data_IF_634104461156
#
_entry.id   IF_634104461156
#
_cell.length_a   1.000
_cell.length_b   1.000
_cell.length_c   1.000
_cell.angle_alpha   90.00
_cell.angle_beta   90.00
_cell.angle_gamma   90.00
#
_symmetry.space_group_name_H-M   'P 1'
#
loop_
_entity.id
_entity.type
_entity.pdbx_description
1 polymer ?
#
# COMPACT_ATOMS: atom_id res chain seq x y z
N UNK A 1 13.70 -15.53 -10.00
CA UNK A 1 13.54 -14.03 -10.50
C UNK A 1 12.09 -14.46 -8.68
N UNK A 2 11.53 -12.71 -8.38
CA UNK A 2 10.51 -13.46 -7.62
C UNK A 2 9.42 -14.17 -8.70
N UNK A 3 8.43 -14.85 -8.55
CA UNK A 3 7.77 -15.73 -9.05
C UNK A 3 5.91 -14.52 -9.08
N UNK A 4 6.16 -14.43 -10.28
CA UNK A 4 4.43 -13.40 -10.42
C UNK A 4 3.42 -14.42 -10.89
N UNK A 5 2.26 -14.00 -10.05
CA UNK A 5 1.28 -14.35 -10.63
C UNK A 5 0.50 -13.65 -11.82
N UNK A 6 -0.14 -14.23 -12.79
CA UNK A 6 -0.97 -13.01 -13.47
C UNK A 6 -2.14 -13.16 -13.16
N UNK A 7 -2.62 -12.23 -13.45
CA UNK A 7 -3.96 -12.10 -12.98
C UNK A 7 -4.90 -11.37 -14.23
N UNK A 8 -6.42 -11.76 -14.27
CA UNK A 8 -7.15 -11.13 -15.38
C UNK A 8 -7.88 -10.85 -14.48
N UNK A 9 -8.71 -9.33 -14.50
CA UNK A 9 -9.74 -9.08 -13.74
C UNK A 9 -11.11 -8.38 -15.11
N UNK A 10 -11.99 -9.04 -15.13
CA UNK A 10 -13.20 -8.42 -15.97
C UNK A 10 -14.34 -7.85 -15.65
N UNK A 11 -14.57 -7.05 -15.74
CA UNK A 11 -15.29 -5.94 -14.65
C UNK A 11 -16.81 -6.48 -16.15
N UNK A 12 -17.92 -6.31 -15.75
CA UNK A 12 -19.66 -6.85 -16.05
C UNK A 12 -19.97 -5.62 -15.64
N UNK A 13 -20.76 -4.91 -16.74
CA UNK A 13 -22.53 -4.63 -16.10
C UNK A 13 -22.37 -3.36 -15.02
N UNK A 14 -20.85 -2.68 -15.33
CA UNK A 14 -20.41 -1.46 -14.42
C UNK A 14 -21.61 -0.55 -14.25
N UNK A 15 -22.14 0.19 -13.21
CA UNK A 15 -22.87 1.36 -13.23
C UNK A 15 -22.10 2.24 -13.34
N UNK A 16 -20.93 2.44 -12.66
CA UNK A 16 -20.32 3.79 -12.34
C UNK A 16 -19.47 4.00 -13.77
N UNK A 17 -18.89 5.47 -13.93
CA UNK A 17 -18.07 5.99 -14.87
C UNK A 17 -16.58 4.79 -14.82
N UNK A 18 -16.57 4.16 -16.34
CA UNK A 18 -15.23 3.80 -16.15
C UNK A 18 -13.93 4.29 -16.35
N UNK A 19 -14.32 5.82 -16.57
CA UNK A 19 -13.23 6.68 -16.59
C UNK A 19 -12.39 6.49 -15.31
N UNK A 20 -12.64 6.70 -14.23
CA UNK A 20 -12.52 6.55 -12.36
C UNK A 20 -11.46 5.29 -12.51
N UNK A 21 -12.16 4.14 -13.15
CA UNK A 21 -11.63 2.84 -13.14
C UNK A 21 -9.97 2.65 -14.13
N UNK A 22 -10.07 3.30 -14.89
CA UNK A 22 -9.10 3.56 -16.33
C UNK A 22 -7.94 4.09 -15.66
N UNK A 23 -8.41 5.11 -14.63
CA UNK A 23 -7.34 6.29 -14.23
C UNK A 23 -6.93 5.43 -12.68
N UNK A 24 -7.54 4.60 -12.02
CA UNK A 24 -7.08 3.83 -11.15
C UNK A 24 -6.31 2.39 -11.27
N UNK A 25 -6.19 2.28 -13.03
CA UNK A 25 -5.97 1.37 -13.05
C UNK A 25 -3.89 1.49 -14.17
N UNK A 26 -4.56 3.09 -14.25
CA UNK A 26 -3.39 3.42 -14.89
C UNK A 26 -2.25 4.10 -13.59
N UNK A 27 -2.97 4.69 -12.52
CA UNK A 27 -2.03 4.98 -11.62
C UNK A 27 -1.66 6.70 -11.99
N UNK A 28 -1.15 7.35 -11.19
CA UNK A 28 -0.57 8.56 -12.04
C UNK A 28 -1.18 9.56 -11.10
N UNK A 29 -2.65 9.21 -10.29
CA UNK A 29 -2.88 10.58 -9.50
C UNK A 29 -2.29 10.78 -8.28
N UNK A 30 -2.64 11.75 -7.89
CA UNK A 30 -1.92 12.32 -6.32
C UNK A 30 -2.58 10.92 -5.18
N UNK A 31 -1.51 10.44 -4.38
CA UNK A 31 -1.81 8.91 -3.75
C UNK A 31 -1.81 9.86 -2.31
N UNK A 32 -3.47 10.05 -1.82
CA UNK A 32 -3.31 10.55 -0.58
C UNK A 32 -3.05 9.66 0.56
N UNK A 33 -2.71 8.55 0.81
CA UNK A 33 -2.34 7.32 1.34
C UNK A 33 -0.86 7.09 1.95
N UNK A 34 -0.23 7.56 0.55
CA UNK A 34 1.32 7.46 0.57
C UNK A 34 2.04 8.57 1.32
N UNK A 35 1.06 9.77 0.68
CA UNK A 35 1.10 11.42 1.21
C UNK A 35 1.11 11.17 2.99
N UNK A 36 -0.15 10.60 3.44
CA UNK A 36 -0.50 10.58 4.91
C UNK A 36 0.68 9.79 5.67
N UNK A 37 1.37 8.89 4.39
CA UNK A 37 2.17 7.73 5.37
C UNK A 37 4.11 8.40 5.71
N UNK A 38 4.28 9.50 4.59
CA UNK A 38 5.72 10.39 4.59
C UNK A 38 5.32 11.28 6.16
N UNK A 39 3.81 12.05 5.80
CA UNK A 39 3.77 13.18 6.55
C UNK A 39 3.38 12.54 7.96
N UNK A 40 3.33 11.74 8.02
CA UNK A 40 3.17 10.72 9.56
C UNK A 40 4.25 9.98 9.94
N UNK A 41 5.67 9.49 9.40
CA UNK A 41 6.84 9.20 9.58
C UNK A 41 7.34 10.62 10.15
N UNK A 42 7.66 11.37 9.62
CA UNK A 42 8.04 12.84 9.91
C UNK A 42 7.57 13.27 11.37
N UNK A 43 6.17 13.39 11.24
CA UNK A 43 5.53 13.50 13.20
C UNK A 43 6.23 12.65 14.14
N UNK A 44 6.37 11.08 13.42
CA UNK A 44 6.65 9.86 14.49
C UNK A 44 7.64 10.55 14.90
N UNK A 45 8.90 10.72 14.23
CA UNK A 45 10.28 11.34 14.51
C UNK A 45 10.41 12.32 15.15
N UNK A 46 9.47 13.35 14.78
CA UNK A 46 9.64 14.82 15.23
C UNK A 46 8.96 14.98 16.86
N UNK A 47 8.05 13.52 17.33
CA UNK A 47 7.75 13.04 18.26
C UNK A 47 8.44 12.79 19.00
N UNK A 48 9.34 11.83 18.45
CA UNK A 48 10.49 10.62 19.34
C UNK A 48 11.73 11.60 19.92
N UNK A 49 12.09 12.74 19.18
CA UNK A 49 12.80 13.52 18.74
C UNK A 49 12.81 15.01 20.06
N UNK A 50 11.48 15.09 20.37
CA UNK A 50 10.71 15.64 21.34
C UNK A 50 10.55 17.47 20.65
N UNK A 51 10.62 17.72 19.42
CA UNK A 51 10.44 18.40 19.26
C UNK A 51 9.35 19.20 18.87
N UNK A 52 7.94 17.99 18.95
CA UNK A 52 6.79 18.11 19.00
C UNK A 52 6.09 17.35 20.47
N UNK A 53 5.21 18.21 20.91
CA UNK A 53 4.69 17.24 22.23
C UNK A 53 3.23 17.32 22.34
N UNK A 54 2.46 16.95 23.05
CA UNK A 54 1.41 16.29 22.61
C UNK A 54 0.81 17.60 24.08
N UNK A 55 -0.43 18.21 24.09
CA UNK A 55 -1.18 18.84 25.14
C UNK A 55 -1.26 17.94 26.64
N UNK A 56 -1.18 16.57 26.39
CA UNK A 56 -1.27 16.11 27.93
C UNK A 56 -0.42 14.66 27.95
N UNK A 57 0.06 14.57 29.12
CA UNK A 57 0.82 13.17 29.08
C UNK A 57 0.07 12.07 28.82
N UNK A 58 1.07 11.29 27.58
CA UNK A 58 0.38 10.13 27.03
C UNK A 58 1.04 8.78 27.37
N UNK A 59 0.70 7.67 27.62
CA UNK A 59 1.35 6.61 27.14
C UNK A 59 1.40 5.89 25.99
N UNK A 60 2.36 5.43 25.43
CA UNK A 60 2.31 4.33 24.34
C UNK A 60 3.05 3.25 24.33
N UNK A 61 2.54 2.54 24.81
CA UNK A 61 3.29 1.27 25.11
C UNK A 61 3.59 0.58 23.52
N UNK A 62 3.55 0.76 22.55
CA UNK A 62 4.19 0.02 21.07
C UNK A 62 5.76 0.71 21.07
N UNK A 63 5.92 2.15 21.24
CA UNK A 63 7.00 2.63 21.25
C UNK A 63 7.16 3.80 22.27
N UNK A 64 7.10 3.49 23.53
CA UNK A 64 8.02 4.82 24.23
C UNK A 64 8.08 6.08 24.39
N UNK A 65 9.60 5.89 23.48
CA UNK A 65 10.45 6.94 23.11
C UNK A 65 9.08 8.14 22.66
N UNK A 66 8.20 7.79 21.55
CA UNK A 66 7.49 8.47 21.41
C UNK A 66 7.03 9.66 21.73
N UNK A 67 6.54 9.66 23.29
CA UNK A 67 5.94 10.36 24.60
C UNK A 67 6.75 10.59 25.23
N UNK A 68 7.94 10.82 25.41
CA UNK A 68 9.22 10.22 26.45
C UNK A 68 9.17 11.94 26.88
N UNK A 69 9.29 12.69 26.38
CA UNK A 69 9.42 14.31 26.56
C UNK A 69 8.48 14.84 27.30
N UNK A 70 7.19 14.14 27.47
CA UNK A 70 5.93 14.61 28.33
C UNK A 70 5.14 15.56 27.56
N UNK A 71 4.45 16.01 28.07
CA UNK A 71 3.51 17.39 27.56
C UNK A 71 4.37 18.75 27.15
N UNK A 72 3.41 19.63 26.05
CA UNK A 72 4.39 20.49 26.24
C UNK A 72 3.53 21.37 26.90
N UNK A 73 4.77 22.84 27.00
CA UNK A 73 4.47 23.33 28.06
C UNK A 73 3.48 24.94 27.72
N UNK A 74 2.93 24.87 26.41
CA UNK A 74 2.14 25.82 25.85
C UNK A 74 1.40 25.03 25.02
N UNK A 75 -0.32 25.77 25.22
CA UNK A 75 -1.34 25.13 24.41
C UNK A 75 -1.76 26.14 22.90
N UNK A 76 -0.61 26.05 22.32
CA UNK A 76 -0.55 27.16 20.93
C UNK A 76 -1.30 25.79 19.63
N UNK A 77 -2.03 26.42 18.81
CA UNK A 77 -2.66 25.64 17.97
C UNK A 77 -2.07 24.07 17.15
N UNK A 78 -0.27 24.29 16.97
CA UNK A 78 0.44 23.82 16.53
C UNK A 78 0.80 22.57 17.31
N UNK A 79 0.58 22.61 18.78
CA UNK A 79 0.46 21.74 19.88
C UNK A 79 -0.88 20.93 19.61
N UNK A 80 -2.09 21.55 19.44
CA UNK A 80 -3.37 20.31 19.70
C UNK A 80 -3.16 20.09 18.28
N UNK A 81 -2.73 20.38 16.83
CA UNK A 81 -2.36 19.75 15.98
C UNK A 81 -1.81 18.38 15.94
N UNK A 82 -0.41 18.44 16.93
CA UNK A 82 0.39 17.25 17.21
C UNK A 82 -0.70 16.20 17.35
N UNK A 83 -1.14 16.81 18.86
CA UNK A 83 -2.23 15.98 20.04
C UNK A 83 -3.24 15.06 18.82
N UNK A 84 -4.01 15.84 18.19
CA UNK A 84 -4.47 15.21 17.34
C UNK A 84 -4.13 14.53 16.57
N UNK A 85 -3.35 14.90 15.64
CA UNK A 85 -2.65 13.39 14.82
C UNK A 85 -2.31 12.33 15.62
N UNK A 86 -1.51 12.33 16.81
CA UNK A 86 -0.93 11.61 18.37
C UNK A 86 -2.27 10.94 18.33
N UNK A 87 -2.85 11.30 18.96
CA UNK A 87 -4.51 10.40 18.52
C UNK A 87 -5.74 9.77 17.74
N UNK A 88 -4.74 10.19 16.76
CA UNK A 88 -5.36 9.27 15.51
C UNK A 88 -4.40 8.07 15.16
N UNK A 89 -2.94 8.64 15.74
CA UNK A 89 -1.98 7.56 14.92
C UNK A 89 -1.94 6.34 16.18
N UNK A 90 -1.97 6.87 17.37
CA UNK A 90 -2.15 5.86 18.60
C UNK A 90 -3.57 4.95 18.53
N UNK A 91 -4.49 5.02 18.03
CA UNK A 91 -5.62 4.66 17.66
C UNK A 91 -5.93 3.67 16.63
N UNK A 92 -4.80 3.98 15.74
CA UNK A 92 -4.61 2.96 14.08
C UNK A 92 -5.24 3.54 13.23
N UNK A 93 -5.17 4.83 12.79
CA UNK A 93 -6.05 5.72 12.00
C UNK A 93 -6.25 4.64 10.75
N UNK A 94 -7.20 4.52 10.15
CA UNK A 94 -7.42 3.97 8.80
C UNK A 94 -6.98 5.20 8.19
N UNK A 95 -6.14 4.72 6.63
CA UNK A 95 -6.03 5.54 5.49
C UNK A 95 -7.09 6.07 4.30
N UNK A 96 -8.77 6.12 4.92
CA UNK A 96 -9.35 6.31 3.67
C UNK A 96 -9.27 8.10 3.44
N UNK A 97 -9.59 8.60 2.48
CA UNK A 97 -9.85 9.86 1.82
C UNK A 97 -9.91 10.58 3.23
N UNK A 98 -10.84 10.64 3.88
CA UNK A 98 -11.22 11.76 5.00
C UNK A 98 -10.22 12.24 6.07
N UNK A 99 -9.62 10.65 6.53
CA UNK A 99 -8.48 10.47 7.64
C UNK A 99 -7.65 11.32 7.19
N UNK A 100 -7.15 11.00 5.55
CA UNK A 100 -5.86 11.40 4.96
C UNK A 100 -5.77 13.10 4.91
N UNK A 101 -6.92 13.60 4.81
CA UNK A 101 -7.14 14.88 4.35
C UNK A 101 -7.16 16.00 6.32
N UNK A 102 -7.72 14.92 7.13
CA UNK A 102 -7.86 15.18 8.78
C UNK A 102 -5.88 15.03 9.28
N UNK A 103 -5.37 13.94 8.48
CA UNK A 103 -3.36 13.66 8.76
C UNK A 103 -2.83 14.51 8.44
N UNK A 104 -3.11 15.10 7.13
CA UNK A 104 -2.59 16.07 6.55
C UNK A 104 -2.48 17.70 7.21
N UNK A 105 -3.78 17.89 7.34
CA UNK A 105 -4.11 19.27 7.76
C UNK A 105 -3.22 19.08 9.28
N UNK A 106 -3.21 18.47 10.16
CA UNK A 106 -2.23 18.30 11.28
C UNK A 106 -0.69 18.18 10.98
N UNK A 107 -0.41 17.67 10.17
CA UNK A 107 0.97 17.42 9.66
C UNK A 107 1.18 19.09 9.61
N UNK A 108 0.26 20.08 8.40
CA UNK A 108 0.35 21.63 8.01
C UNK A 108 0.72 22.32 9.11
N UNK A 109 -0.67 22.00 10.26
CA UNK A 109 -1.04 23.09 11.68
C UNK A 109 0.13 22.64 12.59
N UNK A 110 0.55 21.34 12.56
CA UNK A 110 2.18 21.47 13.35
C UNK A 110 3.12 22.33 13.15
N UNK A 111 3.24 23.07 12.06
CA UNK A 111 4.30 23.48 11.46
C UNK A 111 5.47 22.65 11.19
N UNK A 112 5.28 21.75 11.14
CA UNK A 112 6.96 20.73 10.97
C UNK A 112 7.45 20.72 9.61
N UNK A 113 6.44 20.68 8.77
CA UNK A 113 6.82 21.18 7.25
C UNK A 113 7.96 21.86 7.25
N UNK A 114 7.95 22.97 7.84
CA UNK A 114 8.75 24.13 8.25
C UNK A 114 10.37 24.19 8.76
N UNK A 115 10.10 23.24 9.83
CA UNK A 115 11.41 23.02 10.30
C UNK A 115 12.83 21.80 9.96
N UNK A 116 13.30 22.56 8.66
CA UNK A 116 14.08 22.10 7.58
C UNK A 116 15.34 21.80 8.64
N UNK A 117 16.05 20.53 7.72
CA UNK A 117 17.17 19.56 8.95
C UNK A 117 17.75 20.59 9.74
N UNK A 118 18.55 21.76 8.77
CA UNK A 118 19.43 22.48 8.86
C UNK A 118 19.36 23.13 10.55
N UNK A 119 17.92 23.37 11.04
CA UNK A 119 17.28 24.29 12.03
C UNK A 119 17.24 23.50 13.27
N UNK A 120 17.36 22.36 13.43
CA UNK A 120 17.25 20.73 14.20
C UNK A 120 18.55 21.21 14.79
N UNK A 121 18.37 21.44 16.00
CA UNK A 121 19.60 20.84 17.11
C UNK A 121 20.52 19.65 17.12
N UNK A 122 21.58 19.37 17.72
CA UNK A 122 22.27 18.23 17.69
C UNK A 122 21.21 17.06 18.19
N UNK A 123 20.93 17.07 19.14
CA UNK A 123 20.67 15.95 19.71
C UNK A 123 19.13 15.56 19.47
N UNK A 124 18.25 16.69 18.84
CA UNK A 124 16.92 16.35 17.88
C UNK A 124 17.73 14.98 16.62
N UNK A 125 18.64 15.72 15.99
CA UNK A 125 19.23 15.11 14.52
C UNK A 125 19.76 14.44 15.00
N UNK A 126 20.37 13.61 16.15
CA UNK A 126 21.13 12.41 15.91
C UNK A 126 20.01 11.09 16.81
N UNK A 127 18.59 11.87 17.05
CA UNK A 127 17.54 10.86 17.48
C UNK A 127 17.04 10.13 15.59
N UNK A 128 16.91 11.36 15.17
CA UNK A 128 15.96 11.19 13.98
C UNK A 128 16.81 10.42 12.97
N UNK A 129 18.29 10.68 12.88
CA UNK A 129 19.22 9.70 12.28
C UNK A 129 19.38 8.63 12.66
N UNK A 130 19.10 8.47 13.92
CA UNK A 130 19.11 6.63 14.81
C UNK A 130 18.03 6.07 14.05
N UNK A 131 16.53 6.41 14.36
CA UNK A 131 15.37 5.90 13.87
C UNK A 131 15.58 5.49 12.05
N UNK A 132 15.79 6.74 11.70
CA UNK A 132 15.92 6.47 10.01
C UNK A 132 17.22 5.74 9.47
N UNK A 133 18.26 5.47 9.96
CA UNK A 133 18.97 4.40 9.89
C UNK A 133 18.79 3.13 9.91
N UNK A 134 17.67 3.20 10.97
CA UNK A 134 17.43 1.55 10.98
C UNK A 134 16.24 1.04 10.11
N UNK A 135 15.35 2.18 9.85
CA UNK A 135 14.25 2.11 9.09
C UNK A 135 14.52 2.87 7.29
N UNK A 136 15.75 3.24 7.15
CA UNK A 136 15.58 3.89 6.05
C UNK A 136 15.36 3.30 4.82
N UNK A 137 15.45 1.72 4.52
CA UNK A 137 14.75 0.96 3.67
C UNK A 137 13.54 0.65 2.99
N UNK A 138 12.89 0.39 4.24
CA UNK A 138 11.48 0.47 4.65
C UNK A 138 10.67 1.92 4.35
N UNK A 139 11.31 3.07 4.55
CA UNK A 139 10.68 4.19 4.97
C UNK A 139 10.88 4.82 3.85
N UNK A 140 12.05 4.99 3.14
CA UNK A 140 12.61 5.20 1.57
C UNK A 140 11.58 4.43 0.65
N UNK A 141 10.98 4.74 -0.31
CA UNK A 141 10.23 4.04 -1.86
C UNK A 141 11.32 3.41 -2.61
N UNK A 142 12.31 3.54 -2.18
CA UNK A 142 13.83 2.96 -2.92
C UNK A 142 14.66 1.75 -2.13
N UNK A 143 15.19 0.91 -2.88
CA UNK A 143 16.56 0.02 -2.19
C UNK A 143 17.74 1.05 -1.69
N UNK A 144 17.75 2.17 -2.46
CA UNK A 144 18.56 3.51 -1.91
C UNK A 144 17.84 4.62 -1.18
N UNK A 145 17.62 4.35 -0.10
CA UNK A 145 17.21 5.62 0.39
C UNK A 145 18.06 6.53 0.03
N UNK A 146 17.29 8.07 0.35
CA UNK A 146 18.30 9.18 0.40
C UNK A 146 18.76 9.67 1.96
N UNK A 147 19.89 10.24 1.76
CA UNK A 147 20.01 11.04 3.26
C UNK A 147 19.21 11.37 3.76
N UNK A 148 19.35 11.32 4.88
CA UNK A 148 18.15 11.61 6.06
C UNK A 148 18.07 13.01 6.32
N UNK A 149 19.01 13.97 5.76
CA UNK A 149 18.68 15.04 5.02
C UNK A 149 17.91 15.70 4.51
N UNK A 150 18.70 15.20 3.28
CA UNK A 150 17.48 15.18 2.12
C UNK A 150 16.34 14.78 2.18
N UNK A 151 16.44 13.74 2.50
CA UNK A 151 14.73 12.93 3.00
C UNK A 151 13.16 13.96 3.79
N UNK A 152 14.42 14.40 4.82
CA UNK A 152 13.42 15.24 5.81
C UNK A 152 13.47 16.58 4.90
N UNK A 153 14.13 17.30 4.60
CA UNK A 153 13.76 18.66 3.71
C UNK A 153 13.00 18.35 2.60
N UNK A 154 13.08 17.46 1.60
CA UNK A 154 11.80 16.81 0.67
C UNK A 154 10.48 17.17 0.98
N UNK A 155 10.57 16.67 2.26
CA UNK A 155 8.81 16.95 3.10
C UNK A 155 8.45 18.33 3.29
N UNK A 156 9.52 18.95 3.33
CA UNK A 156 9.55 20.90 3.71
C UNK A 156 9.67 21.85 2.82
N UNK A 157 9.71 21.24 1.20
CA UNK A 157 9.69 22.05 0.05
C UNK A 157 8.10 22.00 -0.63
N UNK A 158 7.02 21.57 0.28
CA UNK A 158 5.80 22.08 0.35
C UNK A 158 5.34 20.92 -0.66
N UNK A 159 3.55 21.35 -1.21
CA UNK A 159 3.23 20.17 -2.27
C UNK A 159 4.07 19.82 -3.55
N UNK A 160 4.97 20.32 -3.75
CA UNK A 160 6.17 19.74 -4.53
C UNK A 160 7.03 18.14 -3.52
N UNK A 161 5.93 17.41 -3.96
CA UNK A 161 5.76 16.17 -4.28
C UNK A 161 4.32 15.24 -3.62
N UNK A 162 3.32 15.82 -4.25
CA UNK A 162 2.04 14.42 -3.74
C UNK A 162 2.57 13.08 -4.25
N UNK A 163 3.20 11.92 -3.68
CA UNK A 163 3.61 10.95 -4.67
C UNK A 163 2.46 10.75 -5.84
N UNK A 164 3.01 10.35 -6.28
CA UNK A 164 1.95 9.56 -7.75
C UNK A 164 1.12 7.97 -6.99
N UNK A 165 -0.27 7.85 -7.31
CA UNK A 165 -0.27 6.26 -7.12
C UNK A 165 0.20 5.29 -8.11
N UNK A 166 0.60 4.40 -7.55
CA UNK A 166 1.34 3.23 -8.78
C UNK A 166 -0.04 3.05 -9.32
N UNK A 167 0.35 1.98 -10.27
CA UNK A 167 -1.03 1.33 -11.23
C UNK A 167 -2.08 0.34 -10.07
N UNK A 168 -3.24 0.18 -10.27
CA UNK A 168 -3.85 -0.39 -9.75
C UNK A 168 -3.93 -0.96 -7.61
N UNK A 169 -3.35 0.06 -7.38
CA UNK A 169 -3.20 0.59 -6.15
C UNK A 169 -4.44 -0.01 -5.08
N UNK A 170 -4.15 -1.28 -4.52
CA UNK A 170 -5.56 -1.92 -3.65
C UNK A 170 -5.57 -0.92 -2.41
N UNK A 171 -4.51 -0.66 -1.96
CA UNK A 171 -5.04 0.56 -0.85
C UNK A 171 -6.08 1.39 -1.04
N UNK A 172 -6.07 1.44 -2.31
CA UNK A 172 -7.12 2.80 -2.74
C UNK A 172 -8.55 2.44 -2.48
N UNK A 173 -8.20 0.68 -2.99
CA UNK A 173 -9.66 0.00 -2.60
C UNK A 173 -10.27 -0.06 -0.74
N UNK A 174 -9.31 -0.64 -0.32
CA UNK A 174 -9.12 -1.64 1.26
C UNK A 174 -8.21 -0.57 1.62
N UNK A 175 -8.54 0.45 2.63
CA UNK A 175 -8.10 1.04 3.06
C UNK A 175 -6.65 0.67 3.94
N UNK A 176 -5.26 0.58 4.32
CA UNK A 176 -4.51 0.49 5.05
C UNK A 176 -4.31 1.08 6.50
N UNK A 177 -3.87 0.94 7.15
CA UNK A 177 -3.46 1.91 8.68
C UNK A 177 -2.65 2.42 8.91
N UNK A 178 -2.25 4.07 9.34
CA UNK A 178 -1.32 4.75 9.37
C UNK A 178 0.20 3.91 10.42
N UNK A 179 -0.22 3.43 11.57
CA UNK A 179 0.59 2.81 12.52
C UNK A 179 1.62 1.84 11.76
N UNK A 180 0.57 1.01 10.97
CA UNK A 180 0.93 -0.12 10.46
C UNK A 180 2.01 0.53 9.18
N UNK A 181 1.78 1.70 8.68
CA UNK A 181 2.32 2.24 7.42
C UNK A 181 3.63 2.75 8.13
N UNK A 182 4.10 3.52 9.22
CA UNK A 182 4.77 4.25 9.89
C UNK A 182 5.95 2.73 10.62
N UNK A 183 5.39 1.45 11.09
CA UNK A 183 6.02 0.15 11.65
C UNK A 183 6.70 -0.74 10.02
N UNK A 184 6.12 -0.12 9.32
CA UNK A 184 6.71 -0.43 7.44
C UNK A 184 7.07 -1.88 7.15
N UNK A 185 7.43 -1.98 6.22
CA UNK A 185 7.50 -3.35 5.61
C UNK A 185 7.75 -4.69 6.74
N UNK A 186 9.42 -4.39 7.23
CA UNK A 186 9.55 -5.38 7.84
C UNK A 186 9.20 -5.08 9.97
N UNK A 187 8.30 -3.79 9.26
CA UNK A 187 7.66 -3.77 10.92
C UNK A 187 8.73 -3.89 11.92
N UNK A 188 8.69 -4.29 13.44
CA UNK A 188 9.66 -4.31 14.19
C UNK A 188 10.09 -2.76 14.99
N UNK A 189 9.26 -1.82 14.55
CA UNK A 189 9.62 -0.12 15.13
C UNK A 189 8.68 -0.58 16.18
N UNK A 190 7.15 -0.88 15.89
CA UNK A 190 5.80 -0.54 16.81
C UNK A 190 5.67 -1.74 17.44
N UNK A 191 6.38 -1.87 18.87
CA UNK A 191 5.65 -3.41 19.41
C UNK A 191 3.95 -4.01 19.40
N UNK A 192 3.61 -4.54 19.12
CA UNK A 192 2.42 -5.15 19.10
C UNK A 192 1.79 -4.67 17.91
N UNK A 193 2.48 -3.72 17.16
CA UNK A 193 1.52 -3.68 15.51
C UNK A 193 2.31 -4.71 14.08
N UNK A 194 1.52 -5.05 13.44
CA UNK A 194 1.76 -5.58 12.72
C UNK A 194 3.10 -5.33 11.33
N UNK A 195 3.69 -5.81 11.41
CA UNK A 195 4.28 -5.08 9.83
C UNK A 195 3.75 -5.04 8.72
N UNK A 196 3.68 -3.94 7.93
CA UNK A 196 3.25 -3.86 6.79
C UNK A 196 2.85 -5.41 5.73
N UNK A 197 4.37 -5.66 6.10
CA UNK A 197 4.31 -7.24 4.72
C UNK A 197 3.26 -8.16 5.54
N UNK A 198 3.30 -8.50 6.84
CA UNK A 198 2.14 -9.57 7.44
C UNK A 198 0.70 -9.29 6.97
N UNK A 199 0.79 -7.58 7.46
CA UNK A 199 -0.70 -6.85 6.89
C UNK A 199 -1.02 -6.88 5.87
N UNK A 200 -0.46 -6.78 4.63
CA UNK A 200 -0.52 -6.67 3.41
C UNK A 200 -1.25 -8.38 2.80
N UNK A 201 -0.10 -8.99 3.38
CA UNK A 201 -0.71 -10.66 3.16
C UNK A 201 -2.08 -11.12 3.34
N UNK A 202 -2.33 -10.41 4.45
CA UNK A 202 -3.68 -10.59 5.15
C UNK A 202 -5.00 -10.06 4.45
N UNK A 203 -4.61 -8.92 4.22
CA UNK A 203 -5.37 -7.58 3.61
C UNK A 203 -5.62 -7.98 2.30
N UNK A 204 -4.76 -7.61 1.20
CA UNK A 204 -4.76 -8.13 -0.02
C UNK A 204 -4.21 -9.00 -0.63
N UNK A 205 -4.05 -10.17 -0.28
CA UNK A 205 -3.50 -11.69 -0.21
C UNK A 205 -2.32 -11.49 -1.31
N UNK A 206 -1.47 -10.56 -1.60
CA UNK A 206 0.07 -10.37 -2.05
C UNK A 206 0.89 -9.43 -1.29
N UNK A 207 2.19 -9.69 -1.85
CA UNK A 207 2.92 -8.72 -1.23
C UNK A 207 3.11 -7.74 -1.00
N UNK A 208 2.84 -7.07 -2.00
CA UNK A 208 2.82 -5.74 -2.84
C UNK A 208 1.68 -5.32 -3.29
N UNK A 209 0.54 -4.61 -2.81
CA UNK A 209 -0.94 -4.62 -3.25
C UNK A 209 -1.12 -3.49 -4.22
N UNK A 210 -0.17 -3.40 -5.46
CA UNK A 210 -0.27 -2.70 -6.75
C UNK A 210 -0.10 -3.87 -7.97
N UNK A 211 -1.09 -3.71 -9.09
CA UNK A 211 -0.99 -4.10 -10.27
C UNK A 211 0.81 -3.55 -10.91
N UNK A 212 1.18 -4.86 -11.29
CA UNK A 212 2.39 -4.49 -12.23
C UNK A 212 2.08 -4.65 -13.31
N UNK A 213 2.63 -4.23 -14.61
CA UNK A 213 2.79 -4.47 -15.85
C UNK A 213 1.02 -3.97 -16.53
N UNK A 214 0.33 -3.42 -15.76
CA UNK A 214 -1.02 -3.11 -15.75
C UNK A 214 -1.94 -2.89 -17.02
N UNK A 215 -2.48 -3.80 -17.80
CA UNK A 215 -2.67 -3.19 -19.43
C UNK A 215 -4.30 -3.78 -19.50
N UNK A 216 -4.58 -2.74 -20.00
CA UNK A 216 -6.38 -2.51 -20.51
C UNK A 216 -6.08 -3.27 -21.76
N UNK A 217 -6.74 -5.05 -21.93
CA UNK A 217 -7.02 -5.59 -22.91
C UNK A 217 -8.15 -5.15 -23.73
N UNK A 218 -9.22 -4.85 -23.33
CA UNK A 218 -10.93 -4.72 -23.52
C UNK A 218 -11.08 -2.97 -22.51
N UNK A 219 -11.87 -2.07 -23.77
CA UNK A 219 -12.51 -1.38 -23.10
C UNK A 219 -13.78 -1.20 -23.70
N UNK A 220 -14.95 -0.94 -23.10
CA UNK A 220 -16.13 -1.12 -23.88
C UNK A 220 -16.98 0.21 -23.14
N UNK A 221 -18.84 0.21 -22.95
CA UNK A 221 -19.05 1.40 -22.61
C UNK A 221 -19.21 0.88 -20.67
N UNK A 222 -20.32 -0.38 -20.47
CA UNK A 222 -20.12 -1.11 -19.16
C UNK A 222 -19.24 -2.27 -18.91
N UNK A 223 -18.40 -2.38 -19.33
CA UNK A 223 -17.54 -3.59 -19.64
C UNK A 223 -16.15 -2.98 -19.76
N UNK A 224 -14.84 -4.06 -18.91
CA UNK A 224 -13.50 -3.36 -18.87
C UNK A 224 -13.05 -5.12 -18.19
N UNK A 225 -11.83 -5.33 -19.28
CA UNK A 225 -10.86 -6.38 -18.82
C UNK A 225 -9.14 -5.81 -18.98
N UNK A 226 -8.75 -6.48 -17.52
CA UNK A 226 -7.52 -5.59 -17.47
C UNK A 226 -6.75 -6.69 -16.72
N UNK A 227 -5.40 -6.57 -17.60
CA UNK A 227 -4.34 -8.31 -17.02
C UNK A 227 -3.12 -7.06 -16.28
N UNK A 228 -2.89 -8.19 -15.18
CA UNK A 228 -2.17 -7.73 -14.85
C UNK A 228 -0.84 -8.54 -13.87
N UNK A 229 -0.05 -8.30 -12.94
CA UNK A 229 0.89 -9.10 -12.33
C UNK A 229 1.05 -8.52 -10.72
N UNK A 230 1.06 -9.72 -9.86
CA UNK A 230 0.90 -9.63 -8.64
C UNK A 230 2.06 -10.61 -8.12
N UNK A 231 2.89 -9.53 -7.04
CA UNK A 231 4.12 -10.86 -6.37
C UNK A 231 3.23 -12.48 -5.90
N UNK A 232 3.71 -13.46 -6.01
CA UNK A 232 3.65 -14.83 -5.36
C UNK A 232 2.08 -15.02 -5.76
N UNK A 233 1.46 -14.19 -5.23
CA UNK A 233 0.32 -15.04 -5.12
C UNK A 233 -1.17 -13.74 -5.86
N UNK A 234 -2.06 -14.15 -6.59
CA UNK A 234 -3.30 -13.33 -7.04
C UNK A 234 -3.60 -12.47 -5.78
N UNK A 235 -4.56 -11.19 -6.39
CA UNK A 235 -4.91 -10.20 -5.42
C UNK A 235 -5.98 -11.22 -4.43
N UNK A 236 -6.08 -10.59 -3.30
CA UNK A 236 -7.22 -11.13 -2.23
C UNK A 236 -8.61 -11.23 -2.83
N UNK A 237 -9.37 -12.11 -2.77
CA UNK A 237 -11.09 -12.73 -2.14
C UNK A 237 -11.53 -10.83 -1.81
N UNK A 238 -11.28 -10.28 -1.23
CA UNK A 238 -11.74 -8.77 -0.24
C UNK A 238 -11.70 -7.86 -0.86
N UNK A 239 -10.47 -7.67 -1.99
CA UNK A 239 -10.11 -6.99 -2.71
C UNK A 239 -11.18 -6.71 -3.93
N UNK A 240 -11.24 -7.82 -4.68
CA UNK A 240 -12.35 -7.99 -5.94
C UNK A 240 -13.71 -7.98 -5.06
N UNK A 241 -13.84 -8.63 -4.49
CA UNK A 241 -15.31 -8.50 -3.57
C UNK A 241 -15.80 -6.75 -3.49
N UNK A 242 -14.56 -5.69 -2.64
CA UNK A 242 -14.66 -4.44 -2.45
C UNK A 242 -14.84 -3.64 -4.14
N UNK A 243 -14.45 -4.43 -4.98
CA UNK A 243 -14.64 -3.64 -6.45
C UNK A 243 -15.48 -4.19 -7.50
N UNK A 244 -16.26 -4.74 -7.24
CA UNK A 244 -17.66 -5.86 -7.22
C UNK A 244 -18.79 -4.76 -6.63
N UNK A 245 -18.69 -4.31 -5.59
CA UNK A 245 -19.30 -3.50 -5.12
C UNK A 245 -19.45 -2.13 -5.43
N UNK A 246 -18.22 -1.22 -5.34
CA UNK A 246 -17.78 0.41 -5.83
C UNK A 246 -18.01 0.28 -7.11
N UNK A 247 -17.95 -0.38 -8.11
CA UNK A 247 -18.37 -0.25 -9.48
C UNK A 247 -19.97 -1.04 -9.71
N UNK A 248 -20.61 -1.58 -9.40
CA UNK A 248 -22.28 -1.93 -8.97
C UNK A 248 -23.02 -2.78 -9.87
N UNK A 249 -21.36 -4.17 -10.22
CA UNK A 249 -21.62 -4.77 -11.52
C UNK A 249 -21.06 -6.10 -10.44
N UNK A 250 -20.34 -6.80 -11.72
CA UNK A 250 -19.75 -8.41 -11.83
C UNK A 250 -18.59 -7.83 -12.00
N UNK A 251 -17.60 -9.15 -11.13
CA UNK A 251 -15.98 -9.21 -11.71
C UNK A 251 -16.13 -10.48 -11.16
N UNK A 252 -15.59 -10.83 -12.67
CA UNK A 252 -14.82 -12.13 -12.87
C UNK A 252 -12.87 -12.29 -12.62
N UNK A 253 -12.23 -12.80 -12.25
CA UNK A 253 -11.05 -12.87 -11.85
C UNK A 253 -10.95 -14.06 -12.07
N UNK A 254 -9.44 -14.43 -13.42
CA UNK A 254 -8.83 -15.26 -13.33
C UNK A 254 -7.22 -14.91 -12.65
N UNK A 255 -6.66 -16.14 -12.45
CA UNK A 255 -5.23 -16.23 -12.05
C UNK A 255 -4.49 -17.33 -11.90
N UNK A 256 -3.09 -16.96 -12.34
CA UNK A 256 -2.34 -18.57 -12.78
C UNK A 256 -0.90 -17.61 -12.08
N UNK A 257 -0.19 -18.90 -11.45
CA UNK A 257 0.95 -19.07 -10.87
C UNK A 257 1.88 -19.82 -11.18
N UNK A 258 2.63 -19.85 -12.22
CA UNK A 258 3.25 -21.45 -12.70
C UNK A 258 4.51 -21.97 -12.12
N UNK A 259 4.95 -21.32 -10.96
CA UNK A 259 6.25 -21.91 -9.93
C UNK A 259 5.27 -22.77 -9.04
N UNK A 260 4.27 -22.39 -9.03
CA UNK A 260 3.84 -23.62 -7.69
C UNK A 260 2.56 -24.22 -8.22
N UNK A 261 2.29 -24.20 -9.80
CA UNK A 261 1.53 -24.64 -10.63
C UNK A 261 0.00 -24.45 -10.19
N UNK A 262 -0.27 -23.14 -9.35
CA UNK A 262 -1.57 -22.68 -9.07
C UNK A 262 -2.15 -22.13 -9.70
N UNK A 263 -3.65 -22.37 -10.05
CA UNK A 263 -4.46 -21.33 -10.77
C UNK A 263 -5.74 -21.09 -10.15
N UNK A 264 -6.70 -20.25 -10.80
CA UNK A 264 -7.80 -20.31 -10.50
C UNK A 264 -9.06 -19.13 -10.84
N UNK A 265 -10.34 -19.36 -10.70
CA UNK A 265 -11.11 -18.57 -11.35
C UNK A 265 -12.28 -18.08 -9.96
N UNK A 266 -12.61 -16.70 -10.43
CA UNK A 266 -13.56 -16.60 -8.84
C UNK A 266 -14.21 -15.25 -9.33
N UNK A 267 -15.87 -15.37 -8.63
CA UNK A 267 -16.58 -14.51 -9.66
C UNK A 267 -17.47 -13.54 -8.33
N UNK A 268 -17.61 -12.36 -8.24
CA UNK A 268 -18.07 -11.51 -7.45
C UNK A 268 -19.13 -10.60 -7.85
N UNK A 269 -19.57 -10.60 -7.04
CA UNK A 269 -20.75 -9.78 -7.41
C UNK A 269 -21.59 -8.89 -5.98
N UNK A 270 -21.53 -7.86 -6.20
CA UNK A 270 -22.02 -6.82 -5.12
C UNK A 270 -21.63 -6.31 -3.73
N UNK A 271 -20.16 -6.83 -3.63
CA UNK A 271 -19.01 -7.59 -2.66
C UNK A 271 -19.61 -8.78 -2.05
N UNK A 272 -19.61 -9.40 -2.73
CA UNK A 272 -19.57 -10.87 -2.15
C UNK A 272 -18.96 -12.06 -3.50
N UNK A 273 -18.38 -13.10 -2.85
CA UNK A 273 -18.05 -14.07 -3.40
C UNK A 273 -19.47 -15.05 -3.89
N UNK A 274 -19.36 -15.19 -5.30
CA UNK A 274 -20.17 -16.03 -6.06
C UNK A 274 -19.76 -17.62 -6.19
N UNK A 275 -18.79 -17.21 -6.65
CA UNK A 275 -17.83 -18.36 -7.27
C UNK A 275 -16.45 -18.05 -7.25
N UNK A 276 -15.64 -19.34 -6.32
CA UNK A 276 -14.62 -19.16 -6.18
C UNK A 276 -13.86 -20.82 -6.16
N UNK A 277 -13.07 -20.83 -7.47
CA UNK A 277 -12.59 -22.52 -7.68
C UNK A 277 -10.83 -22.08 -8.22
N UNK A 278 -10.25 -22.96 -7.49
CA UNK A 278 -8.91 -23.04 -7.67
C UNK A 278 -9.07 -24.85 -7.97
N UNK A 279 -7.27 -24.71 -8.79
CA UNK A 279 -6.79 -25.73 -9.09
C UNK A 279 -5.16 -26.14 -9.42
N UNK A 280 -4.75 -27.10 -9.95
CA UNK A 280 -3.68 -27.14 -10.46
C UNK A 280 -3.25 -26.89 -11.76
N UNK A 281 -2.38 -26.35 -12.44
CA UNK A 281 -1.57 -26.47 -13.73
C UNK A 281 -1.54 -27.70 -14.51
N UNK A 282 -2.14 -27.92 -15.80
CA UNK A 282 -2.04 -29.25 -16.41
C UNK A 282 -0.85 -28.46 -17.19
N UNK A 283 0.16 -29.41 -17.65
CA UNK A 283 1.36 -29.69 -18.31
C UNK A 283 1.23 -30.51 -19.38
N UNK A 284 1.68 -30.19 -20.12
CA UNK A 284 2.47 -31.07 -21.91
C UNK A 284 3.27 -32.06 -21.55
N UNK A 285 3.42 -32.69 -22.57
CA UNK A 285 4.76 -33.34 -22.26
C UNK A 285 6.10 -32.78 -22.73
N UNK A 286 6.86 -32.36 -22.21
CA UNK A 286 8.15 -31.95 -22.82
C UNK A 286 8.38 -33.04 -24.14
N UNK A 287 9.28 -32.47 -24.91
CA UNK A 287 9.88 -33.28 -26.22
C UNK A 287 11.24 -34.07 -25.50
N UNK A 288 11.10 -35.06 -25.35
CA UNK A 288 12.16 -36.44 -24.79
C UNK A 288 13.56 -36.32 -25.75
N UNK A 289 13.36 -35.69 -27.26
CA UNK A 289 14.82 -35.35 -28.06
C UNK A 289 15.08 -34.02 -27.68
N UNK A 290 14.62 -33.12 -27.13
CA UNK A 290 15.06 -31.72 -26.78
C UNK A 290 15.43 -31.39 -25.76
N UNK A 291 16.86 -31.41 -25.04
CA UNK A 291 17.02 -30.60 -23.70
C UNK A 291 16.45 -29.72 -23.18
N UNK A 292 16.38 -28.86 -24.18
CA UNK A 292 15.64 -27.48 -23.77
C UNK A 292 14.26 -27.02 -23.99
N UNK A 293 13.70 -28.29 -24.37
CA UNK A 293 11.66 -28.35 -24.50
C UNK A 293 11.04 -28.50 -22.80
N UNK A 294 10.69 -27.13 -22.65
CA UNK A 294 10.25 -26.90 -21.61
C UNK A 294 8.06 -27.11 -21.98
N UNK A 295 7.75 -28.04 -21.33
CA UNK A 295 6.52 -28.18 -21.27
C UNK A 295 5.41 -27.25 -21.23
N UNK A 296 4.48 -26.90 -22.30
CA UNK A 296 3.47 -25.82 -22.63
C UNK A 296 2.35 -25.98 -21.18
N UNK A 297 1.48 -25.30 -20.61
CA UNK A 297 0.58 -25.35 -19.98
C UNK A 297 -0.65 -25.62 -20.84
N UNK A 298 -1.22 -26.50 -20.74
CA UNK A 298 -2.44 -27.28 -21.18
C UNK A 298 -3.88 -27.03 -21.02
N UNK A 299 -3.52 -26.64 -19.43
CA UNK A 299 -5.13 -26.65 -18.91
C UNK A 299 -4.92 -26.02 -17.42
N UNK A 300 -6.20 -26.04 -16.58
CA UNK A 300 -7.53 -26.10 -16.96
C UNK A 300 -7.84 -25.50 -18.24
N UNK A 301 -9.17 -26.49 -19.04
CA UNK A 301 -9.63 -25.34 -20.08
C UNK A 301 -9.69 -24.06 -19.58
N UNK A 302 -10.73 -23.87 -18.80
CA UNK A 302 -11.10 -22.44 -18.11
C UNK A 302 -9.65 -21.61 -17.85
N UNK A 303 -8.29 -21.98 -17.95
CA UNK A 303 -7.36 -20.90 -17.63
C UNK A 303 -7.36 -19.97 -18.57
N UNK A 304 -7.08 -21.73 -19.51
CA UNK A 304 -6.79 -21.60 -21.32
C UNK A 304 -7.21 -20.01 -22.12
N UNK A 305 -6.18 -19.05 -22.44
CA UNK A 305 -6.48 -17.64 -22.97
C UNK A 305 -7.04 -16.56 -22.07
N UNK A 306 -7.73 -17.20 -20.66
CA UNK A 306 -8.17 -16.61 -20.22
C UNK A 306 -7.31 -15.64 -19.22
N UNK A 307 -5.83 -15.99 -19.12
CA UNK A 307 -4.80 -14.76 -18.29
C UNK A 307 -4.03 -14.39 -19.40
N UNK A 308 -2.86 -13.33 -19.55
CA UNK A 308 -2.46 -13.18 -20.40
C UNK A 308 -0.81 -14.16 -21.04
N UNK A 309 -0.64 -14.86 -19.49
CA UNK A 309 0.36 -15.58 -19.38
C UNK A 309 0.02 -16.50 -18.23
N UNK A 310 1.18 -17.25 -17.82
CA UNK A 310 0.43 -18.23 -16.73
C UNK A 310 1.46 -17.92 -15.18
N UNK A 311 2.50 -16.71 -14.98
CA UNK A 311 3.21 -15.96 -14.25
C UNK A 311 5.03 -17.07 -14.09
N UNK A 312 5.43 -16.68 -12.93
CA UNK A 312 6.56 -17.41 -13.46
C UNK A 312 8.12 -16.04 -13.26
#
# INVERSE_FOLDING_TARGET
MPNWCANRLMFNDISQDNNVLKTWIAGGQPSLHRRARKEGIQLFLAGCAGILRPLTEQCYPPYPQLVSYGAAADNRPSVQAYSDWLAMFMAGAVLDVETCHKLHQCWQDSHICHARWATLSEPEQQVIRQLYQQKSFDWGDSFRPAPVEAWWDSLCDGESIIPAAEPMDFRDVLPTRLDIEVNAFNGGLLTGIPSSYDHYLTRYGCKWPVGYEANICFAGENSLTVDFDTPWSPVGEDVVAALSQRYGGEVEHWFAEQGCNYCGYARYVNGETDVYITDELEWGEADPDDEDSFPDVTGPEWIINNVAHFGG
#
